data_IF_296671472250
#
_entry.id   IF_296671472250
#
_cell.length_a   1.000
_cell.length_b   1.000
_cell.length_c   1.000
_cell.angle_alpha   90.00
_cell.angle_beta   90.00
_cell.angle_gamma   90.00
#
_symmetry.space_group_name_H-M   'P 1'
#
loop_
_entity.id
_entity.type
_entity.pdbx_description
1 polymer ?
#
# COMPACT_ATOMS: atom_id res chain seq x y z
N UNK A 1 17.85 20.02 9.32
CA UNK A 1 18.91 18.73 9.45
C UNK A 1 20.30 19.40 9.62
N UNK A 2 20.80 20.42 8.64
CA UNK A 2 22.23 20.81 8.52
C UNK A 2 22.46 21.88 9.53
N UNK A 3 21.43 22.87 10.04
CA UNK A 3 21.32 23.54 11.45
C UNK A 3 21.19 22.64 12.55
N UNK A 4 20.67 21.34 12.62
CA UNK A 4 20.96 20.79 14.00
C UNK A 4 21.84 20.14 14.16
N UNK A 5 22.53 19.12 12.64
CA UNK A 5 24.03 19.26 12.77
C UNK A 5 25.32 20.23 13.21
N UNK A 6 25.00 21.41 12.98
CA UNK A 6 25.75 22.69 13.34
C UNK A 6 25.85 23.26 14.92
N UNK A 7 24.82 22.92 15.25
CA UNK A 7 24.50 23.12 16.81
C UNK A 7 24.93 21.84 17.30
N UNK A 8 25.10 20.28 17.21
CA UNK A 8 25.42 19.66 17.70
C UNK A 8 26.56 19.25 17.73
N UNK A 9 27.65 20.06 16.43
CA UNK A 9 28.88 20.06 16.48
C UNK A 9 29.84 21.14 17.38
N UNK A 10 28.79 21.98 17.92
CA UNK A 10 29.30 22.52 18.51
C UNK A 10 29.19 22.81 20.02
N UNK A 11 28.79 21.65 20.21
CA UNK A 11 28.79 21.33 21.82
C UNK A 11 29.51 20.63 21.99
N UNK A 12 30.60 20.71 23.31
CA UNK A 12 31.45 20.10 24.19
C UNK A 12 31.23 18.77 23.93
N UNK A 13 32.44 17.84 23.73
CA UNK A 13 32.67 16.67 23.39
C UNK A 13 33.62 16.35 24.86
N UNK A 14 33.55 15.37 25.52
CA UNK A 14 34.60 14.73 26.25
C UNK A 14 35.03 13.37 25.61
N UNK A 15 35.98 13.27 25.79
CA UNK A 15 36.87 12.11 25.56
C UNK A 15 37.72 11.35 26.23
N UNK A 16 37.52 10.08 26.66
CA UNK A 16 38.16 9.27 27.54
C UNK A 16 37.64 9.06 28.72
N UNK A 17 36.37 9.44 29.26
CA UNK A 17 35.76 9.88 30.78
C UNK A 17 35.37 8.48 30.94
N UNK A 18 35.38 8.30 32.51
CA UNK A 18 35.43 6.84 32.77
C UNK A 18 33.82 7.20 33.19
N UNK A 19 33.14 7.95 33.74
CA UNK A 19 31.46 8.32 34.46
C UNK A 19 30.67 8.42 33.62
N UNK A 20 29.45 7.31 33.77
CA UNK A 20 28.54 7.77 32.70
C UNK A 20 27.84 8.62 32.48
N UNK A 21 27.00 8.94 31.48
CA UNK A 21 26.73 9.94 31.19
C UNK A 21 25.43 10.02 31.51
N UNK A 22 24.93 11.36 32.52
CA UNK A 22 23.87 12.26 32.99
C UNK A 22 23.19 12.41 32.07
N UNK A 23 21.55 12.48 32.70
CA UNK A 23 20.44 13.06 32.09
C UNK A 23 20.88 14.93 32.17
N UNK A 24 20.80 15.60 31.68
CA UNK A 24 21.23 16.68 31.71
C UNK A 24 19.06 17.64 32.36
N UNK A 25 19.15 18.46 32.91
CA UNK A 25 18.02 19.15 33.34
C UNK A 25 17.10 19.54 32.08
N UNK A 26 17.80 20.01 31.27
CA UNK A 26 16.86 20.20 29.53
C UNK A 26 16.04 18.76 29.21
N UNK A 27 16.62 17.89 29.14
CA UNK A 27 16.77 16.83 28.82
C UNK A 27 15.39 15.86 29.94
N UNK A 28 15.54 15.90 30.85
CA UNK A 28 15.13 15.53 32.25
C UNK A 28 13.28 16.44 31.70
N UNK A 29 13.21 18.14 31.47
CA UNK A 29 12.16 18.31 31.39
C UNK A 29 11.71 18.11 30.13
N UNK A 30 12.42 17.91 29.42
CA UNK A 30 11.20 17.49 28.14
C UNK A 30 11.28 16.42 28.07
N UNK A 31 11.41 15.46 28.73
CA UNK A 31 10.61 13.69 28.76
C UNK A 31 9.96 13.63 29.82
N UNK A 32 9.55 14.87 31.11
CA UNK A 32 8.34 15.20 31.81
C UNK A 32 7.52 15.54 31.08
N UNK A 33 7.87 16.48 30.34
CA UNK A 33 6.71 17.16 29.28
C UNK A 33 6.16 16.08 27.93
N UNK A 34 7.20 15.00 27.40
CA UNK A 34 6.55 14.50 26.42
C UNK A 34 5.65 13.15 26.92
N UNK A 35 6.11 12.65 28.63
CA UNK A 35 5.28 12.06 28.87
C UNK A 35 3.90 12.20 29.60
N UNK A 36 3.81 13.80 29.53
CA UNK A 36 2.41 14.31 30.12
C UNK A 36 1.95 14.39 28.03
N UNK A 37 2.27 14.40 27.49
CA UNK A 37 1.36 14.20 26.14
C UNK A 37 1.60 12.97 25.26
N UNK A 38 2.19 11.98 25.91
CA UNK A 38 1.76 10.64 25.93
C UNK A 38 0.62 10.31 26.64
N UNK A 39 0.02 11.08 27.36
CA UNK A 39 -0.85 10.55 28.28
C UNK A 39 -2.04 11.50 27.48
N UNK A 40 -2.31 12.69 27.25
CA UNK A 40 -2.94 13.47 26.61
C UNK A 40 -3.31 12.39 24.98
N UNK A 41 -2.40 11.96 24.53
CA UNK A 41 -2.97 11.58 23.32
C UNK A 41 -3.37 9.58 23.79
N UNK A 42 -3.11 9.57 24.85
CA UNK A 42 -3.89 7.98 25.47
C UNK A 42 -2.72 7.05 24.85
N UNK A 43 -1.75 7.43 24.80
CA UNK A 43 -0.76 6.37 24.36
C UNK A 43 0.02 5.79 25.12
N UNK A 44 0.67 4.36 24.87
CA UNK A 44 0.68 3.33 25.54
C UNK A 44 2.40 3.24 25.84
N UNK A 45 3.03 3.98 24.86
CA UNK A 45 4.45 4.22 24.51
C UNK A 45 4.91 5.38 24.22
N UNK A 46 5.43 5.68 24.90
CA UNK A 46 6.61 7.40 24.63
C UNK A 46 7.32 6.95 23.47
N UNK A 47 7.23 7.61 22.22
CA UNK A 47 7.70 7.77 20.96
C UNK A 47 8.24 8.82 20.39
N UNK A 48 9.21 9.09 19.76
CA UNK A 48 10.10 10.22 19.25
C UNK A 48 8.81 11.28 18.69
N UNK A 49 7.58 11.32 18.59
CA UNK A 49 6.80 12.23 18.06
C UNK A 49 6.87 13.08 19.96
N UNK A 50 6.37 12.35 20.88
CA UNK A 50 6.05 12.77 22.61
C UNK A 50 7.30 13.93 22.66
N UNK A 51 8.41 13.04 22.57
CA UNK A 51 9.56 13.91 22.45
C UNK A 51 9.81 15.47 21.78
N UNK A 52 9.65 14.86 20.85
CA UNK A 52 9.05 16.52 19.46
C UNK A 52 8.06 17.64 20.58
N UNK A 53 7.02 16.85 20.86
CA UNK A 53 5.82 17.67 21.69
C UNK A 53 6.46 18.67 22.40
N UNK A 54 6.94 17.46 24.09
CA UNK A 54 7.29 18.28 24.89
C UNK A 54 8.61 18.57 24.74
N UNK A 55 9.65 18.69 23.55
CA UNK A 55 10.69 19.75 23.25
C UNK A 55 10.10 21.21 22.92
N UNK A 56 8.84 20.96 21.98
CA UNK A 56 8.68 22.06 21.47
C UNK A 56 7.50 23.24 22.61
N UNK A 57 7.17 22.34 24.03
CA UNK A 57 6.01 22.81 24.80
C UNK A 57 7.52 23.27 25.86
N UNK A 58 8.65 22.96 26.34
CA UNK A 58 9.83 23.70 26.89
C UNK A 58 10.99 24.35 26.54
N UNK A 59 11.30 25.18 27.50
CA UNK A 59 12.31 26.39 26.92
C UNK A 59 13.57 25.54 26.97
N UNK A 60 14.03 25.02 25.48
CA UNK A 60 15.17 23.98 25.07
C UNK A 60 15.69 24.34 23.98
N UNK A 61 17.26 24.01 23.87
CA UNK A 61 17.80 24.33 22.68
C UNK A 61 17.32 24.04 21.17
N UNK A 62 16.86 23.10 21.12
CA UNK A 62 15.22 22.10 20.00
C UNK A 62 14.35 23.04 20.05
N UNK A 63 13.98 23.93 21.43
CA UNK A 63 12.88 24.55 21.50
C UNK A 63 13.83 25.87 20.15
N UNK A 64 14.17 26.92 20.60
CA UNK A 64 15.27 27.78 20.07
C UNK A 64 15.34 27.73 18.61
N UNK A 65 15.95 26.23 18.47
CA UNK A 65 16.29 25.80 16.93
C UNK A 65 15.20 25.66 16.00
N UNK A 66 13.96 25.05 16.29
CA UNK A 66 12.51 25.16 16.01
C UNK A 66 11.65 26.67 15.47
N UNK A 67 12.24 27.24 16.53
CA UNK A 67 11.24 28.71 16.52
C UNK A 67 11.68 29.61 14.98
N UNK A 68 12.80 29.16 15.29
CA UNK A 68 13.75 30.28 13.92
C UNK A 68 13.42 29.44 12.20
N UNK A 69 12.38 28.39 12.25
CA UNK A 69 11.85 27.91 11.75
C UNK A 69 10.27 27.72 11.67
N UNK A 70 10.22 28.83 12.29
CA UNK A 70 8.19 28.79 12.39
C UNK A 70 7.77 27.41 12.86
N UNK A 71 8.87 26.48 13.59
CA UNK A 71 8.05 24.91 13.52
C UNK A 71 7.01 24.88 15.40
N UNK A 72 5.79 25.16 15.44
CA UNK A 72 5.00 25.58 16.79
C UNK A 72 4.79 23.86 17.06
N UNK A 73 4.45 24.19 18.06
CA UNK A 73 3.31 22.49 18.51
C UNK A 73 2.13 22.34 17.81
N UNK A 74 1.33 23.10 17.59
CA UNK A 74 0.20 23.57 16.85
C UNK A 74 0.59 22.87 15.21
N UNK A 75 0.74 23.36 14.38
CA UNK A 75 1.31 22.83 13.09
C UNK A 75 1.90 21.20 13.41
N UNK A 76 2.75 20.86 14.51
CA UNK A 76 3.50 19.88 14.82
C UNK A 76 2.58 18.89 14.78
N UNK A 77 1.30 19.21 16.01
CA UNK A 77 0.55 17.93 15.59
C UNK A 77 -0.51 18.16 14.68
N UNK A 78 -0.91 18.71 13.79
CA UNK A 78 -1.56 18.78 12.51
C UNK A 78 -0.63 18.08 11.58
N UNK A 79 0.83 17.83 11.35
CA UNK A 79 1.26 17.06 10.31
C UNK A 79 1.35 15.83 11.46
N UNK A 80 1.52 15.50 12.32
CA UNK A 80 1.29 14.15 12.75
C UNK A 80 0.49 13.48 12.80
N UNK A 81 -0.94 14.75 12.85
CA UNK A 81 -2.49 13.66 12.45
C UNK A 81 -2.09 13.02 11.23
N UNK A 82 -1.88 14.03 10.10
CA UNK A 82 -1.77 13.81 9.03
C UNK A 82 -0.97 12.07 8.49
N UNK A 83 0.25 12.32 9.27
CA UNK A 83 1.34 11.00 8.64
C UNK A 83 0.56 10.06 9.84
N UNK A 84 0.17 10.17 11.14
CA UNK A 84 -0.26 8.81 11.71
C UNK A 84 -1.92 8.39 12.00
N UNK A 85 -2.38 9.52 11.42
CA UNK A 85 -3.79 9.16 11.17
C UNK A 85 -4.58 9.08 12.95
N UNK A 86 -5.22 8.09 12.71
CA UNK A 86 -6.04 7.87 14.38
C UNK A 86 -5.14 7.05 14.95
N UNK A 87 -4.39 6.16 14.53
CA UNK A 87 -3.26 4.95 14.89
C UNK A 87 -2.73 5.45 16.87
N UNK A 88 -2.98 4.63 17.27
CA UNK A 88 -2.15 5.01 18.85
C UNK A 88 -0.72 4.45 19.10
N UNK A 89 0.08 4.80 19.50
CA UNK A 89 1.45 4.23 19.79
C UNK A 89 1.49 3.09 21.42
N UNK A 90 1.28 1.66 20.13
CA UNK A 90 1.06 0.83 21.13
C UNK A 90 1.65 -0.31 21.29
N UNK A 91 3.17 0.09 20.84
CA UNK A 91 4.34 -0.44 21.02
C UNK A 91 5.70 0.03 20.56
N UNK A 92 6.93 0.09 20.99
CA UNK A 92 8.52 0.47 21.08
C UNK A 92 8.64 0.70 19.86
N UNK A 93 8.30 0.59 18.57
CA UNK A 93 8.56 0.97 17.44
C UNK A 93 7.07 1.37 16.26
N UNK A 94 6.75 2.37 16.75
CA UNK A 94 5.50 2.83 15.88
C UNK A 94 5.57 3.15 14.82
N UNK A 95 6.77 3.68 14.58
CA UNK A 95 7.10 4.36 13.00
C UNK A 95 6.83 3.59 11.79
N UNK A 96 7.34 1.87 11.99
CA UNK A 96 7.00 1.33 11.30
C UNK A 96 5.80 0.61 10.94
N UNK A 97 4.57 1.26 11.37
CA UNK A 97 2.95 1.15 11.50
C UNK A 97 1.87 1.95 10.83
N UNK A 98 3.19 3.31 10.48
CA UNK A 98 2.75 4.72 9.77
C UNK A 98 2.80 4.18 8.30
N UNK A 99 2.20 5.08 7.69
CA UNK A 99 2.10 5.46 5.98
C UNK A 99 2.47 4.17 5.74
N UNK A 100 2.12 3.15 5.97
CA UNK A 100 2.42 1.70 5.26
C UNK A 100 1.62 1.12 4.44
N UNK A 101 0.67 2.17 3.20
CA UNK A 101 0.03 2.32 2.36
C UNK A 101 0.68 2.95 1.44
N UNK A 102 1.78 3.77 1.91
CA UNK A 102 2.52 4.43 0.57
C UNK A 102 3.74 3.26 1.24
N UNK A 103 4.33 2.78 1.94
CA UNK A 103 5.53 2.03 2.02
C UNK A 103 4.98 0.74 1.21
N UNK A 104 4.15 0.17 1.63
CA UNK A 104 3.56 -1.41 0.76
C UNK A 104 2.58 -1.54 -0.10
N UNK A 105 2.31 -0.40 -0.36
CA UNK A 105 0.86 -0.11 -1.71
C UNK A 105 1.21 0.76 -2.59
N UNK A 106 0.83 0.56 -3.85
CA UNK A 106 1.42 1.32 -5.16
C UNK A 106 -0.31 1.65 -5.45
N UNK A 107 -0.05 3.14 -5.67
CA UNK A 107 -1.58 3.65 -6.02
C UNK A 107 -1.48 3.72 -7.29
N UNK A 108 -2.30 2.68 -8.01
CA UNK A 108 -2.79 2.57 -9.47
C UNK A 108 -3.34 3.68 -9.95
N UNK A 109 -4.46 4.31 -9.25
CA UNK A 109 -5.27 5.49 -9.76
C UNK A 109 -4.40 6.72 -10.01
N UNK A 110 -3.51 6.93 -8.68
CA UNK A 110 -2.17 7.66 -9.35
C UNK A 110 -1.00 7.65 -9.89
N UNK A 111 -1.24 6.29 -10.61
CA UNK A 111 0.02 6.06 -11.70
C UNK A 111 -0.64 6.68 -12.73
N UNK A 112 -2.32 6.18 -12.55
CA UNK A 112 -2.50 6.09 -14.19
C UNK A 112 -2.99 8.14 -14.31
N UNK A 113 -3.42 8.97 -13.23
CA UNK A 113 -3.27 10.33 -13.49
C UNK A 113 -2.03 10.53 -14.13
N UNK A 114 -0.86 10.36 -13.68
CA UNK A 114 0.40 10.79 -14.11
C UNK A 114 0.89 10.15 -15.40
N UNK A 115 -0.09 9.53 -16.22
CA UNK A 115 0.23 8.76 -17.35
C UNK A 115 0.99 7.47 -17.60
N UNK A 116 1.37 7.22 -16.17
CA UNK A 116 2.38 5.96 -16.01
C UNK A 116 2.15 4.48 -16.54
N UNK A 117 0.79 3.95 -16.94
CA UNK A 117 0.20 3.12 -16.86
C UNK A 117 -0.37 3.07 -18.72
N UNK A 118 0.19 2.02 -18.76
CA UNK A 118 0.28 1.35 -20.55
C UNK A 118 -1.22 1.36 -20.57
N UNK A 119 -1.89 1.62 -21.98
CA UNK A 119 -2.97 1.55 -22.78
C UNK A 119 -3.27 -0.17 -22.12
N UNK A 120 -4.63 -0.25 -21.87
CA UNK A 120 -5.05 -1.22 -21.55
C UNK A 120 -5.90 -1.53 -22.79
N UNK A 121 -5.88 -2.71 -23.79
CA UNK A 121 -7.02 -3.29 -25.05
C UNK A 121 -7.12 -4.29 -25.25
N UNK A 122 -7.94 -4.64 -26.07
CA UNK A 122 -8.92 -6.12 -25.23
C UNK A 122 -9.33 -6.35 -23.98
N UNK A 123 -9.44 -6.01 -23.18
CA UNK A 123 -10.17 -6.09 -21.92
C UNK A 123 -11.24 -5.86 -21.15
N UNK A 124 -12.07 -5.26 -21.98
CA UNK A 124 -13.51 -4.18 -21.81
C UNK A 124 -14.59 -5.00 -21.07
N UNK A 125 -14.74 -6.47 -21.45
CA UNK A 125 -15.86 -7.33 -20.68
C UNK A 125 -15.32 -7.36 -19.61
N UNK A 126 -14.14 -7.99 -19.49
CA UNK A 126 -13.66 -8.00 -18.02
C UNK A 126 -13.75 -6.95 -17.04
N UNK A 127 -13.10 -5.87 -17.64
CA UNK A 127 -13.17 -4.68 -16.95
C UNK A 127 -14.55 -4.45 -16.29
N UNK A 128 -15.33 -4.41 -17.25
CA UNK A 128 -16.93 -4.23 -16.76
C UNK A 128 -17.88 -5.42 -16.02
N UNK A 129 -17.19 -6.47 -16.01
CA UNK A 129 -17.37 -7.35 -15.06
C UNK A 129 -17.01 -7.25 -14.10
N UNK A 130 -16.07 -6.47 -13.76
CA UNK A 130 -15.12 -6.74 -12.83
C UNK A 130 -16.09 -5.25 -11.59
N UNK A 131 -16.12 -4.36 -12.50
CA UNK A 131 -17.15 -3.06 -12.14
C UNK A 131 -18.25 -3.78 -11.76
N UNK A 132 -19.36 -4.04 -11.88
CA UNK A 132 -20.78 -5.33 -11.90
C UNK A 132 -20.62 -5.60 -10.33
N UNK A 133 -19.46 -6.71 -10.32
CA UNK A 133 -19.10 -7.22 -9.21
C UNK A 133 -19.02 -6.07 -7.89
N UNK A 134 -18.07 -5.43 -8.24
CA UNK A 134 -17.86 -4.15 -6.98
C UNK A 134 -18.65 -3.18 -6.79
N UNK A 135 -19.72 -3.15 -7.52
CA UNK A 135 -20.85 -2.44 -7.21
C UNK A 135 -22.10 -3.41 -6.85
N UNK A 136 -21.96 -4.63 -6.34
CA UNK A 136 -23.01 -5.56 -5.41
C UNK A 136 -22.87 -5.20 -3.74
N UNK A 137 -23.55 -5.59 -3.48
CA UNK A 137 -24.07 -5.64 -1.99
C UNK A 137 -23.33 -6.91 -1.35
N UNK A 138 -23.20 -8.27 -1.80
CA UNK A 138 -22.80 -9.27 -1.31
C UNK A 138 -21.78 -9.77 -2.59
N UNK A 139 -21.26 -10.84 -1.99
CA UNK A 139 -20.06 -11.30 -3.46
C UNK A 139 -19.31 -10.51 -4.26
N UNK A 140 -18.81 -9.28 -3.83
CA UNK A 140 -18.62 -7.93 -4.60
C UNK A 140 -17.11 -7.67 -4.29
N UNK A 141 -16.05 -8.94 -4.05
CA UNK A 141 -14.85 -8.96 -4.33
C UNK A 141 -14.38 -9.85 -5.68
N UNK A 142 -13.96 -8.95 -6.83
CA UNK A 142 -13.86 -9.83 -8.04
C UNK A 142 -12.52 -10.77 -7.80
N UNK A 143 -12.54 -12.21 -8.31
CA UNK A 143 -11.07 -12.33 -8.39
C UNK A 143 -10.63 -13.11 -9.94
N UNK A 144 -9.75 -12.69 -10.43
CA UNK A 144 -9.17 -12.63 -12.28
C UNK A 144 -8.26 -14.13 -11.80
N UNK A 145 -9.31 -15.09 -12.49
CA UNK A 145 -8.93 -16.37 -12.67
C UNK A 145 -7.99 -16.54 -14.12
N UNK A 146 -6.78 -16.74 -14.28
CA UNK A 146 -6.17 -17.33 -15.76
C UNK A 146 -4.87 -17.65 -15.39
N UNK A 147 -4.23 -18.44 -16.29
CA UNK A 147 -3.06 -18.36 -16.77
C UNK A 147 -2.12 -17.22 -16.51
N UNK A 148 -0.68 -17.77 -15.99
CA UNK A 148 0.68 -15.99 -15.84
C UNK A 148 0.43 -15.68 -17.49
N UNK A 149 0.67 -14.28 -17.12
CA UNK A 149 0.89 -13.42 -18.38
C UNK A 149 -0.64 -13.45 -19.23
N UNK A 150 -1.49 -13.56 -18.76
CA UNK A 150 -2.74 -13.66 -19.44
C UNK A 150 -3.40 -11.62 -19.53
N UNK A 151 -2.38 -11.01 -18.48
CA UNK A 151 -2.77 -9.60 -18.48
C UNK A 151 -4.03 -9.68 -17.41
N UNK A 152 -4.04 -9.89 -16.08
CA UNK A 152 -4.76 -10.15 -15.06
C UNK A 152 -3.55 -8.69 -14.31
N UNK A 153 -2.96 -8.13 -13.90
CA UNK A 153 -3.08 -7.23 -13.31
C UNK A 153 -3.36 -5.85 -14.34
N UNK A 154 -2.89 -5.77 -15.96
CA UNK A 154 -3.76 -5.01 -16.49
C UNK A 154 -5.08 -4.49 -16.82
N UNK A 155 -6.27 -5.61 -16.09
CA UNK A 155 -7.64 -5.43 -15.55
C UNK A 155 -7.75 -4.72 -14.75
N UNK A 156 -6.59 -4.49 -13.74
CA UNK A 156 -6.56 -3.36 -12.43
C UNK A 156 -6.00 -2.39 -12.94
N UNK A 157 -5.29 -2.28 -13.93
CA UNK A 157 -4.38 -1.07 -14.17
C UNK A 157 -5.69 -0.64 -15.04
N UNK A 158 -6.31 -1.11 -16.00
CA UNK A 158 -7.12 -0.31 -17.26
C UNK A 158 -8.55 -0.46 -16.26
N UNK A 159 -9.18 -0.83 -14.66
CA UNK A 159 -9.81 0.30 -13.87
C UNK A 159 -9.23 1.27 -13.42
N UNK A 160 -8.39 0.76 -13.33
CA UNK A 160 -7.83 2.36 -12.78
C UNK A 160 -7.87 4.08 -13.78
N UNK A 161 -7.42 3.50 -14.98
CA UNK A 161 -7.32 4.49 -15.71
C UNK A 161 -9.39 5.01 -16.31
N UNK A 162 -9.99 3.90 -15.76
CA UNK A 162 -11.34 4.59 -16.15
C UNK A 162 -11.59 5.18 -14.75
N UNK A 163 -11.36 4.78 -14.13
CA UNK A 163 -11.70 5.93 -12.66
C UNK A 163 -11.19 7.42 -12.57
N UNK A 164 -10.08 7.23 -13.03
CA UNK A 164 -9.72 8.36 -13.37
C UNK A 164 -10.12 9.21 -14.33
N UNK A 165 -10.49 8.68 -15.57
CA UNK A 165 -11.18 9.25 -17.12
C UNK A 165 -12.86 9.28 -16.84
N UNK A 166 -13.32 9.40 -15.78
CA UNK A 166 -14.78 8.95 -15.12
C UNK A 166 -15.84 8.35 -15.71
N UNK A 167 -14.60 6.93 -16.43
CA UNK A 167 -15.66 6.12 -17.52
C UNK A 167 -16.23 4.77 -15.80
N UNK A 168 -16.71 5.19 -15.52
CA UNK A 168 -17.00 4.34 -14.46
C UNK A 168 -18.59 4.90 -13.42
N UNK A 169 -19.49 4.17 -12.97
CA UNK A 169 -20.77 4.19 -12.37
C UNK A 169 -20.37 5.47 -11.54
N UNK A 170 -21.15 6.40 -10.89
CA UNK A 170 -20.92 7.52 -9.34
C UNK A 170 -20.47 6.53 -8.35
N UNK A 171 -20.64 5.85 -7.49
CA UNK A 171 -20.58 4.58 -6.54
C UNK A 171 -18.70 5.03 -6.70
N UNK A 172 -18.15 4.71 -8.13
CA UNK A 172 -16.77 4.69 -7.79
C UNK A 172 -15.61 5.19 -8.77
N UNK A 173 -16.59 6.57 -9.09
CA UNK A 173 -15.72 7.68 -9.34
C UNK A 173 -14.77 8.62 -8.44
N UNK A 174 -14.71 8.21 -7.20
CA UNK A 174 -13.63 8.81 -6.44
C UNK A 174 -13.08 7.47 -5.58
N UNK A 175 -12.93 6.50 -6.16
CA UNK A 175 -12.39 5.34 -5.58
C UNK A 175 -10.26 5.58 -6.28
N UNK A 176 -9.79 4.44 -5.34
CA UNK A 176 -8.55 4.41 -5.70
C UNK A 176 -8.40 3.16 -5.46
N UNK A 177 -7.82 2.74 -6.44
CA UNK A 177 -7.14 1.19 -6.72
C UNK A 177 -5.36 1.20 -5.91
N UNK A 178 -5.21 0.44 -4.94
CA UNK A 178 -3.86 0.21 -4.00
C UNK A 178 -3.57 -1.28 -4.50
N UNK A 179 -2.76 -1.33 -5.08
CA UNK A 179 -1.65 -2.82 -5.14
C UNK A 179 -1.41 -2.74 -3.69
N UNK A 180 -0.91 -4.50 -3.53
CA UNK A 180 -0.43 -4.68 -2.60
C UNK A 180 0.87 -5.17 -2.96
N UNK A 181 1.86 -4.75 -2.48
CA UNK A 181 3.25 -5.31 -2.37
C UNK A 181 3.96 -6.34 -1.46
N UNK A 182 3.68 -7.37 -1.99
CA UNK A 182 3.87 -8.65 -0.64
C UNK A 182 4.78 -9.02 -1.01
N UNK A 183 6.26 -8.52 -1.29
CA UNK A 183 7.60 -8.53 -1.85
C UNK A 183 8.44 -7.53 -0.50
N UNK A 184 7.57 -6.36 -0.44
CA UNK A 184 8.29 -5.49 -0.21
C UNK A 184 8.03 -5.41 1.46
N UNK A 185 6.82 -5.94 1.70
CA UNK A 185 6.16 -6.39 2.86
C UNK A 185 7.39 -7.26 3.66
N UNK A 186 7.37 -8.42 3.02
CA UNK A 186 8.33 -9.39 3.34
C UNK A 186 9.68 -9.06 3.55
N UNK A 187 9.98 -8.26 2.40
CA UNK A 187 11.41 -7.58 2.47
C UNK A 187 12.19 -7.28 3.98
N UNK A 188 12.95 -7.20 4.44
CA UNK A 188 13.55 -6.94 5.81
C UNK A 188 12.47 -7.44 7.07
N UNK A 189 11.55 -8.13 6.63
CA UNK A 189 11.26 -8.65 7.93
C UNK A 189 11.92 -9.93 8.96
N UNK A 190 12.16 -9.57 9.98
CA UNK A 190 13.43 -10.89 10.46
C UNK A 190 12.68 -11.47 10.92
N UNK A 191 11.17 -11.58 11.56
CA UNK A 191 10.05 -12.81 11.88
C UNK A 191 9.05 -12.77 11.40
N UNK A 192 7.88 -13.72 11.57
CA UNK A 192 7.08 -13.93 11.10
C UNK A 192 5.86 -12.98 11.90
N UNK A 193 5.76 -12.77 13.02
CA UNK A 193 5.02 -11.18 13.19
C UNK A 193 5.08 -10.28 13.00
N UNK A 194 6.51 -10.13 12.31
CA UNK A 194 6.51 -8.27 11.60
C UNK A 194 5.91 -8.76 10.76
N UNK A 195 5.89 -9.21 9.75
CA UNK A 195 5.17 -9.28 8.23
C UNK A 195 3.37 -9.06 8.71
N UNK A 196 3.03 -10.36 9.85
CA UNK A 196 1.31 -9.78 10.04
C UNK A 196 1.12 -8.44 11.02
N UNK A 197 2.04 -8.38 11.06
CA UNK A 197 1.64 -6.46 12.32
C UNK A 197 1.78 -5.52 10.92
N UNK A 198 2.44 -5.53 10.11
CA UNK A 198 2.74 -4.53 8.72
C UNK A 198 1.37 -4.97 8.22
N UNK A 199 0.82 -6.25 7.77
CA UNK A 199 -0.01 -6.39 7.10
C UNK A 199 -1.54 -6.07 8.08
N UNK A 200 -1.34 -6.05 9.33
CA UNK A 200 -2.36 -5.25 9.35
C UNK A 200 -2.45 -4.09 9.78
N UNK A 201 -1.80 -3.22 10.29
CA UNK A 201 -1.72 -2.47 9.86
C UNK A 201 -2.02 -1.65 8.68
N UNK A 202 -1.71 -2.25 7.57
CA UNK A 202 -1.84 -1.81 5.94
C UNK A 202 -3.42 -1.67 5.89
N UNK A 203 -3.78 -3.23 6.22
CA UNK A 203 -5.04 -3.14 6.03
C UNK A 203 -6.10 -2.67 7.08
N UNK A 204 -5.69 -2.06 8.13
CA UNK A 204 -6.00 -0.91 9.13
C UNK A 204 -6.33 0.21 8.23
N UNK A 205 -5.46 0.47 7.29
CA UNK A 205 -5.54 1.79 6.67
C UNK A 205 -6.22 1.85 5.86
N UNK A 206 -6.61 0.66 5.05
CA UNK A 206 -7.42 0.42 3.66
C UNK A 206 -8.58 0.57 4.41
N UNK A 207 -8.99 0.25 5.47
CA UNK A 207 -10.54 -0.06 5.88
C UNK A 207 -10.97 1.31 6.79
N UNK A 208 -10.17 1.95 7.42
CA UNK A 208 -10.46 3.32 7.93
C UNK A 208 -10.45 4.37 6.81
N UNK A 209 -10.19 4.11 5.40
CA UNK A 209 -10.59 4.97 3.93
C UNK A 209 -11.79 4.50 4.04
N UNK A 210 -12.98 4.37 4.86
CA UNK A 210 -14.98 4.01 4.79
C UNK A 210 -14.54 3.28 3.54
N UNK A 211 -13.92 2.60 2.80
CA UNK A 211 -14.12 1.95 0.95
C UNK A 211 -13.90 3.01 -0.01
N UNK A 212 -13.08 3.69 0.62
CA UNK A 212 -12.36 4.87 -1.02
C UNK A 212 -11.72 3.73 -1.91
N UNK A 213 -11.26 2.65 -0.82
CA UNK A 213 -9.83 2.34 -1.41
C UNK A 213 -10.16 0.88 -1.92
N UNK A 214 -10.01 0.22 -3.07
CA UNK A 214 -10.10 -0.70 -3.53
C UNK A 214 -9.06 -1.57 -3.55
N UNK A 215 -8.54 -2.62 -2.87
CA UNK A 215 -6.99 -3.02 -2.33
C UNK A 215 -6.62 -4.25 -3.84
N UNK A 216 -5.95 -3.99 -4.99
CA UNK A 216 -5.55 -5.11 -5.51
C UNK A 216 -4.63 -6.19 -4.86
N UNK A 217 -4.70 -7.19 -4.83
CA UNK A 217 -3.91 -8.36 -4.66
C UNK A 217 -3.64 -9.31 -5.85
N UNK A 218 -2.02 -9.16 -6.35
CA UNK A 218 -1.80 -9.84 -6.97
C UNK A 218 -1.52 -11.64 -6.18
N UNK A 219 -1.45 -12.39 -7.24
CA UNK A 219 -1.10 -13.92 -6.51
C UNK A 219 -2.13 -14.41 -5.17
N UNK A 220 -2.91 -13.24 -5.01
CA UNK A 220 -4.08 -13.67 -3.86
C UNK A 220 -3.28 -15.07 -3.20
N UNK A 221 -3.72 -15.99 -3.74
CA UNK A 221 -3.10 -17.38 -2.98
C UNK A 221 -2.14 -17.32 -1.73
N UNK A 222 -1.22 -16.65 -2.42
CA UNK A 222 0.07 -16.70 -1.07
C UNK A 222 -0.20 -16.01 0.14
N UNK A 223 -1.45 -14.95 0.26
CA UNK A 223 -2.24 -14.97 1.04
C UNK A 223 -3.27 -15.61 2.03
N UNK A 224 -3.90 -16.44 1.06
CA UNK A 224 -4.83 -17.39 1.89
C UNK A 224 -4.75 -18.66 2.26
N UNK A 225 -3.27 -18.79 1.18
CA UNK A 225 -2.92 -20.13 1.04
C UNK A 225 -1.70 -20.83 1.67
N UNK A 226 -0.80 -19.80 2.69
CA UNK A 226 0.55 -20.06 3.18
C UNK A 226 0.22 -20.84 4.26
N UNK A 227 -1.28 -21.62 4.89
CA UNK A 227 -1.32 -21.92 6.33
C UNK A 227 -0.65 -23.27 6.40
N UNK A 228 -0.24 -24.28 5.02
CA UNK A 228 -0.22 -25.28 4.64
C UNK A 228 0.92 -25.56 4.36
N UNK A 229 2.13 -24.85 4.77
CA UNK A 229 3.72 -24.89 4.52
C UNK A 229 4.29 -24.98 5.15
N UNK A 230 5.33 -25.32 6.10
CA UNK A 230 6.11 -25.11 7.35
C UNK A 230 6.75 -23.82 7.09
N UNK A 231 6.97 -22.38 7.84
CA UNK A 231 7.61 -21.41 7.23
C UNK A 231 6.27 -20.46 6.28
N UNK A 232 5.30 -20.76 5.91
CA UNK A 232 4.50 -19.98 5.13
C UNK A 232 3.53 -19.20 6.14
N UNK A 233 2.82 -17.56 5.60
CA UNK A 233 2.39 -17.19 6.49
C UNK A 233 0.98 -16.81 5.86
N UNK A 234 0.04 -17.34 7.02
CA UNK A 234 -0.79 -17.50 7.04
C UNK A 234 -2.00 -16.25 7.47
N UNK A 235 -1.84 -15.63 6.18
CA UNK A 235 -2.69 -13.94 6.11
C UNK A 235 -4.11 -14.25 6.33
N UNK A 236 -4.33 -15.26 5.99
CA UNK A 236 -6.09 -15.17 5.62
C UNK A 236 -6.92 -14.78 7.27
N UNK A 237 -6.38 -15.05 8.11
CA UNK A 237 -7.09 -14.98 9.53
C UNK A 237 -7.18 -13.07 9.60
N UNK A 238 -6.00 -12.33 8.51
CA UNK A 238 -6.20 -11.08 9.28
C UNK A 238 -6.93 -10.32 7.75
N UNK A 239 -7.48 -11.34 6.92
CA UNK A 239 -8.54 -10.38 5.27
C UNK A 239 -9.60 -11.15 5.49
N UNK A 240 -9.95 -12.34 6.73
CA UNK A 240 -11.14 -12.91 6.55
C UNK A 240 -12.14 -12.21 7.01
N UNK A 241 -11.69 -11.45 8.41
CA UNK A 241 -12.71 -10.79 9.39
C UNK A 241 -13.02 -9.56 8.51
N UNK A 242 -11.87 -8.87 7.91
CA UNK A 242 -12.45 -7.54 7.38
C UNK A 242 -13.09 -7.92 5.99
N UNK A 243 -13.37 -8.97 5.35
CA UNK A 243 -13.73 -9.49 4.60
C UNK A 243 -15.74 -9.54 4.51
N UNK A 244 -15.49 -10.59 5.60
CA UNK A 244 -16.80 -10.98 6.13
C UNK A 244 -17.38 -9.57 6.25
N UNK A 245 -17.01 -8.47 7.35
CA UNK A 245 -17.59 -7.21 7.61
C UNK A 245 -17.79 -6.13 6.54
N UNK A 246 -17.28 -6.39 5.28
CA UNK A 246 -17.63 -5.89 4.07
C UNK A 246 -16.86 -4.54 3.94
N UNK A 247 -16.04 -4.49 5.15
CA UNK A 247 -15.16 -3.08 5.42
C UNK A 247 -13.76 -2.83 4.52
N UNK A 248 -13.38 -4.41 3.68
CA UNK A 248 -12.61 -4.41 2.56
C UNK A 248 -13.14 -5.40 1.25
N UNK A 249 -12.97 -3.98 0.08
CA UNK A 249 -13.04 -4.04 -1.12
C UNK A 249 -11.79 -4.81 -1.53
N UNK A 250 -11.65 -5.77 -2.27
CA UNK A 250 -10.45 -6.30 -2.80
C UNK A 250 -10.81 -7.10 -4.54
N UNK A 251 -9.84 -6.51 -5.27
CA UNK A 251 -9.57 -7.42 -6.21
C UNK A 251 -8.70 -7.97 -6.36
N UNK A 252 -8.82 -9.96 -6.38
CA UNK A 252 -7.82 -10.78 -6.24
C UNK A 252 -7.52 -11.15 -8.23
N UNK A 253 -6.15 -11.56 -7.74
CA UNK A 253 -5.74 -12.39 -9.09
C UNK A 253 -4.62 -13.63 -8.53
N UNK A 254 -5.03 -14.85 -9.69
CA UNK A 254 -4.83 -16.14 -9.44
C UNK A 254 -5.01 -16.78 -10.38
N UNK A 255 -4.46 -18.25 -10.28
CA UNK A 255 -4.48 -19.16 -11.46
C UNK A 255 -5.61 -20.07 -11.02
N UNK A 256 -6.20 -20.84 -11.62
CA UNK A 256 -7.62 -21.79 -12.13
C UNK A 256 -7.07 -22.78 -10.90
N UNK A 257 -6.10 -23.24 -10.44
CA UNK A 257 -5.94 -24.15 -9.60
C UNK A 257 -5.80 -23.85 -8.05
N UNK A 258 -5.19 -22.69 -8.27
CA UNK A 258 -5.22 -22.39 -6.95
C UNK A 258 -5.66 -21.70 -6.29
N UNK A 259 -7.01 -20.86 -6.96
CA UNK A 259 -8.54 -20.55 -6.89
C UNK A 259 -9.01 -21.81 -5.99
N UNK A 260 -8.96 -23.14 -6.86
CA UNK A 260 -9.42 -24.17 -6.81
C UNK A 260 -9.67 -24.52 -5.25
N UNK A 261 -7.67 -24.25 -4.67
CA UNK A 261 -7.22 -25.02 -3.55
C UNK A 261 -7.63 -24.54 -3.12
N UNK A 262 -7.84 -23.36 -3.10
CA UNK A 262 -7.37 -22.14 -1.29
C UNK A 262 -8.46 -20.99 -1.33
N UNK A 263 -9.22 -21.09 -2.68
CA UNK A 263 -10.51 -20.03 -2.15
C UNK A 263 -11.76 -20.54 -2.35
N UNK A 264 -12.08 -21.49 -3.26
CA UNK A 264 -12.79 -22.00 -3.30
C UNK A 264 -13.40 -23.56 -2.39
N UNK A 265 -12.56 -23.88 -2.01
CA UNK A 265 -12.74 -24.77 -0.12
C UNK A 265 -12.94 -24.24 0.83
N UNK A 266 -12.37 -22.60 1.01
CA UNK A 266 -12.71 -22.06 2.15
C UNK A 266 -14.61 -21.44 2.12
N UNK A 267 -15.38 -21.80 2.42
CA UNK A 267 -16.60 -21.08 2.99
C UNK A 267 -16.96 -20.03 3.46
N UNK A 268 -15.65 -19.67 3.99
CA UNK A 268 -16.04 -17.94 4.09
C UNK A 268 -15.63 -17.21 3.06
N UNK A 269 -14.30 -17.21 2.45
CA UNK A 269 -13.69 -17.08 0.88
C UNK A 269 -14.89 -16.84 -0.12
N UNK A 270 -15.34 -18.27 -0.21
CA UNK A 270 -16.22 -18.51 -1.40
C UNK A 270 -17.33 -17.31 -1.62
N UNK A 271 -17.88 -17.24 -0.56
CA UNK A 271 -19.02 -16.61 0.40
C UNK A 271 -18.70 -15.10 -0.35
N UNK A 272 -17.60 -14.32 -0.46
CA UNK A 272 -17.27 -13.39 -0.69
C UNK A 272 -16.84 -12.92 -1.61
N UNK A 273 -15.86 -13.87 -2.61
CA UNK A 273 -15.76 -13.74 -3.83
C UNK A 273 -16.37 -14.35 -4.72
N UNK A 274 -15.87 -13.45 -6.23
CA UNK A 274 -16.93 -13.66 -7.53
C UNK A 274 -15.71 -13.78 -8.73
N UNK A 275 -15.43 -15.42 -9.38
CA UNK A 275 -14.57 -15.39 -10.21
C UNK A 275 -15.06 -14.66 -11.43
N UNK A 276 -13.72 -14.29 -11.85
CA UNK A 276 -14.28 -13.34 -13.74
C UNK A 276 -12.94 -14.18 -14.07
N UNK A 277 -13.41 -14.81 -15.30
CA UNK A 277 -12.31 -15.75 -16.28
C UNK A 277 -11.67 -14.62 -17.04
N UNK A 278 -9.90 -14.98 -16.87
CA UNK A 278 -9.15 -14.02 -18.05
C UNK A 278 -8.39 -14.93 -18.89
N UNK A 279 -9.00 -14.67 -19.95
CA UNK A 279 -8.55 -16.04 -20.79
C UNK A 279 -7.23 -15.69 -22.03
N UNK A 280 -6.71 -16.03 -22.61
CA UNK A 280 -5.46 -15.70 -23.52
C UNK A 280 -6.18 -14.65 -24.60
N UNK A 281 -5.43 -13.65 -25.04
CA UNK A 281 -5.88 -12.70 -26.30
C UNK A 281 -6.04 -13.25 -27.38
N UNK A 282 -7.08 -13.52 -28.02
CA UNK A 282 -6.72 -13.98 -29.79
C UNK A 282 -5.67 -13.25 -30.56
N UNK A 283 -5.36 -14.01 -31.59
CA UNK A 283 -4.26 -13.00 -32.16
C UNK A 283 -5.06 -12.00 -33.02
N UNK A 284 -5.92 -11.11 -33.12
CA UNK A 284 -6.38 -10.19 -33.18
C UNK A 284 -6.34 -9.33 -32.19
N UNK A 285 -7.11 -9.87 -31.24
CA UNK A 285 -6.26 -8.89 -29.73
C UNK A 285 -4.94 -8.40 -29.49
N UNK A 286 -4.40 -9.19 -29.58
CA UNK A 286 -2.86 -9.57 -29.44
C UNK A 286 -1.83 -8.54 -30.45
N UNK A 287 -2.99 -8.79 -32.07
CA UNK A 287 -2.33 -7.43 -32.87
C UNK A 287 -2.81 -6.07 -32.45
N UNK A 288 -4.21 -5.73 -31.69
CA UNK A 288 -4.29 -5.02 -31.39
C UNK A 288 -3.68 -3.86 -30.10
N UNK A 289 -3.52 -4.72 -29.34
CA UNK A 289 -2.80 -4.62 -28.40
C UNK A 289 -1.31 -4.30 -28.60
N UNK A 290 -0.69 -4.77 -29.58
CA UNK A 290 0.66 -4.48 -29.97
C UNK A 290 1.10 -2.89 -30.51
N UNK A 291 -0.19 -2.86 -31.31
CA UNK A 291 -0.31 -1.38 -32.34
C UNK A 291 -0.69 -0.15 -31.39
N UNK A 292 -1.25 -0.87 -30.03
CA UNK A 292 -1.20 0.27 -29.03
C UNK A 292 -0.15 0.35 -28.45
N UNK A 293 0.94 -0.45 -27.90
CA UNK A 293 2.07 -0.30 -27.33
C UNK A 293 2.93 0.14 -28.11
N UNK A 294 3.13 0.21 -29.23
CA UNK A 294 4.32 0.00 -30.59
C UNK A 294 4.85 1.87 -30.03
N UNK A 295 4.00 2.84 -30.03
CA UNK A 295 4.95 3.62 -30.26
C UNK A 295 5.80 3.81 -28.73
N UNK A 296 5.52 3.58 -27.78
CA UNK A 296 6.36 3.04 -26.48
C UNK A 296 7.50 2.39 -26.64
N UNK A 297 7.24 1.33 -27.17
CA UNK A 297 8.78 0.34 -27.60
C UNK A 297 9.43 1.51 -28.86
N UNK A 298 8.79 1.58 -29.41
CA UNK A 298 9.40 2.59 -30.68
C UNK A 298 9.97 3.74 -30.32
N UNK A 299 9.75 4.47 -29.36
CA UNK A 299 10.13 5.64 -28.70
C UNK A 299 11.68 4.64 -27.58
N UNK A 300 11.25 4.01 -26.57
CA UNK A 300 12.14 3.23 -25.60
C UNK A 300 13.37 2.48 -26.58
N UNK A 301 13.35 2.28 -27.23
CA UNK A 301 13.95 1.41 -28.08
C UNK A 301 14.97 2.16 -29.61
N UNK A 302 14.47 3.46 -30.17
CA UNK A 302 14.80 4.22 -30.69
C UNK A 302 14.71 3.46 -32.08
N UNK A 303 14.14 2.32 -32.59
CA UNK A 303 13.39 1.69 -33.76
C UNK A 303 12.02 1.88 -34.18
N UNK A 304 11.88 1.52 -35.37
CA UNK A 304 10.59 1.79 -36.11
C UNK A 304 10.09 0.29 -36.57
N UNK A 305 8.92 -0.20 -35.69
CA UNK A 305 8.39 -1.01 -35.28
C UNK A 305 7.32 -0.94 -37.11
N UNK A 306 7.06 -2.26 -38.16
CA UNK A 306 6.51 -1.96 -38.89
C UNK A 306 5.20 -2.95 -38.62
N UNK A 307 3.77 -2.75 -39.03
CA UNK A 307 2.66 -3.18 -39.29
C UNK A 307 2.92 -4.60 -39.23
N UNK A 308 3.50 -5.30 -39.92
CA UNK A 308 3.66 -6.62 -40.58
C UNK A 308 4.27 -7.02 -39.85
N UNK A 309 5.51 -6.13 -38.96
CA UNK A 309 6.07 -7.33 -37.88
C UNK A 309 5.34 -7.39 -36.54
N UNK A 310 4.51 -6.07 -36.23
CA UNK A 310 3.20 -7.03 -35.35
C UNK A 310 2.53 -8.29 -35.63
N UNK A 311 1.59 -8.27 -36.99
CA UNK A 311 1.05 -9.43 -37.48
C UNK A 311 1.79 -10.32 -37.61
N UNK A 312 3.01 -10.26 -37.67
CA UNK A 312 3.64 -11.79 -37.70
C UNK A 312 4.27 -12.26 -36.36
N UNK A 313 4.39 -11.56 -35.35
CA UNK A 313 4.92 -11.67 -34.09
C UNK A 313 3.83 -12.15 -33.15
N UNK A 314 2.37 -11.29 -33.69
CA UNK A 314 0.98 -12.22 -33.00
C UNK A 314 1.24 -13.45 -33.99
N UNK A 315 1.09 -14.14 -34.63
CA UNK A 315 0.66 -14.94 -35.96
C UNK A 315 1.60 -16.39 -35.70
N UNK A 316 2.92 -16.11 -35.37
CA UNK A 316 3.91 -16.56 -34.97
C UNK A 316 4.25 -17.13 -33.82
N UNK A 317 3.62 -16.34 -32.48
CA UNK A 317 3.58 -16.79 -31.47
C UNK A 317 2.14 -17.33 -30.63
N UNK A 318 1.16 -17.90 -31.28
CA UNK A 318 0.14 -18.12 -31.02
C UNK A 318 0.29 -19.83 -31.38
#
# INVERSE_FOLDING_TARGET
>A
LQAAQREVSHEPTQSGATTQPQMGRDLATVMQAAEEERKKLKDDYLSVEHFMLGALDTQNKVHQLTDTFGLTKDNYLAAMKEVRGNQRVTDDNPEGKYQTLEKYGTDLTARARAGKIDPVIGRDTEIRRVLQILSRRTKNNPVLIGEPGVGKTAIAEGLARRIVNGDVPESMRNKRIVSLNIGSMLAGAKYRGEFEERLKSFLKEVTDSNGEIILFIDELHTIVGAGASEGAVDASNLLKPALARGELRTIGATTLDEYRKYIEKDAALERRFQPVMVSEPSVEDTIAILRGLKERYEVHHGVRITDAAIVAAATLSD
#
